data_IF_774283920484
#
_entry.id   IF_774283920484
#
_cell.length_a   1.000
_cell.length_b   1.000
_cell.length_c   1.000
_cell.angle_alpha   90.00
_cell.angle_beta   90.00
_cell.angle_gamma   90.00
#
_symmetry.space_group_name_H-M   'P 1'
#
loop_
_entity.id
_entity.type
_entity.pdbx_description
1 polymer ?
#
# COMPACT_ATOMS: atom_id res chain seq x y z
N UNK A 1 14.55 21.72 -45.34
CA UNK A 1 15.19 22.00 -44.22
C UNK A 1 13.89 21.37 -43.23
N UNK A 2 13.90 20.33 -42.77
CA UNK A 2 12.96 19.72 -41.72
C UNK A 2 13.61 20.27 -40.67
N UNK A 3 13.04 21.64 -40.00
CA UNK A 3 13.17 21.40 -38.24
C UNK A 3 12.34 21.48 -37.91
N UNK A 4 12.34 20.20 -36.86
CA UNK A 4 10.95 19.59 -36.26
C UNK A 4 11.79 18.27 -35.19
N UNK A 5 12.19 18.85 -34.34
CA UNK A 5 12.85 17.82 -33.10
C UNK A 5 11.90 17.57 -32.38
N UNK A 6 10.51 16.94 -33.23
CA UNK A 6 9.39 16.04 -32.13
C UNK A 6 9.61 14.55 -32.14
N UNK A 7 10.44 14.36 -31.47
CA UNK A 7 10.84 13.14 -30.86
C UNK A 7 9.86 12.33 -30.72
N UNK A 8 9.29 11.31 -31.48
CA UNK A 8 8.43 10.53 -31.92
C UNK A 8 8.72 9.15 -30.90
N UNK A 9 8.31 9.12 -29.58
CA UNK A 9 8.34 8.06 -28.88
C UNK A 9 7.48 6.59 -29.65
N UNK A 10 8.19 5.75 -29.72
CA UNK A 10 7.25 4.51 -29.79
C UNK A 10 7.40 3.27 -28.82
N UNK A 11 6.87 2.92 -27.57
CA UNK A 11 7.25 2.50 -27.25
C UNK A 11 7.09 1.27 -27.60
N UNK A 12 7.92 -0.57 -27.06
CA UNK A 12 7.96 -1.52 -27.93
C UNK A 12 7.28 -2.18 -26.48
N UNK A 13 6.02 -2.95 -26.84
CA UNK A 13 5.25 -3.45 -25.63
C UNK A 13 5.68 -4.92 -25.85
N UNK A 14 6.26 -5.65 -24.70
CA UNK A 14 6.49 -6.95 -24.56
C UNK A 14 5.84 -7.61 -23.53
N UNK A 15 5.31 -8.83 -23.86
CA UNK A 15 4.58 -9.44 -23.07
C UNK A 15 5.68 -9.67 -21.63
N UNK A 16 5.17 -9.79 -20.54
CA UNK A 16 6.05 -10.49 -19.44
C UNK A 16 5.98 -12.05 -19.63
N UNK A 17 7.26 -12.77 -19.20
CA UNK A 17 7.48 -13.55 -19.77
C UNK A 17 8.16 -14.40 -21.03
N UNK A 18 8.20 -13.30 -21.71
CA UNK A 18 8.66 -13.37 -23.15
C UNK A 18 10.14 -13.95 -23.29
N UNK A 19 10.61 -14.38 -22.62
CA UNK A 19 12.14 -13.90 -22.57
C UNK A 19 12.55 -15.38 -21.62
N UNK A 20 13.72 -15.99 -22.04
CA UNK A 20 13.86 -17.41 -21.59
C UNK A 20 14.87 -16.98 -20.78
N UNK A 21 15.00 -17.12 -18.90
CA UNK A 21 16.41 -16.44 -18.25
C UNK A 21 17.80 -16.79 -18.72
N UNK A 22 18.40 -15.61 -18.35
CA UNK A 22 20.09 -15.58 -19.14
C UNK A 22 20.46 -16.09 -20.61
N UNK A 23 18.47 -15.74 -21.75
CA UNK A 23 19.01 -15.39 -22.56
C UNK A 23 19.30 -14.28 -23.11
N UNK A 24 20.18 -13.90 -24.42
CA UNK A 24 20.76 -12.93 -24.69
C UNK A 24 19.67 -12.76 -25.81
N UNK A 25 19.71 -11.24 -26.09
CA UNK A 25 18.46 -10.96 -27.25
C UNK A 25 19.11 -9.63 -28.02
N UNK A 26 18.72 -9.43 -29.35
CA UNK A 26 19.14 -8.33 -30.27
C UNK A 26 18.05 -8.01 -30.23
N UNK A 27 17.65 -6.39 -30.00
CA UNK A 27 16.72 -5.70 -30.59
C UNK A 27 17.15 -4.69 -31.69
N UNK A 28 16.42 -5.11 -32.90
CA UNK A 28 16.94 -3.90 -34.05
C UNK A 28 15.56 -3.08 -34.33
N UNK A 29 16.92 -1.79 -34.56
CA UNK A 29 14.86 -0.63 -34.81
C UNK A 29 15.72 -0.29 -36.54
N UNK A 30 15.38 -0.86 -37.39
CA UNK A 30 15.44 -0.53 -39.12
C UNK A 30 14.82 0.88 -39.03
N UNK A 31 15.35 1.95 -39.80
CA UNK A 31 14.62 2.66 -40.52
C UNK A 31 14.96 2.86 -41.97
N UNK A 32 13.94 3.27 -42.82
CA UNK A 32 14.26 3.33 -43.69
C UNK A 32 13.49 4.70 -44.16
N UNK A 33 14.10 5.32 -45.49
CA UNK A 33 13.96 6.48 -46.05
C UNK A 33 14.71 6.70 -47.47
N UNK A 34 13.52 6.05 -48.23
CA UNK A 34 13.38 5.62 -49.80
C UNK A 34 14.28 4.38 -50.07
N UNK A 35 15.10 4.89 -50.50
CA UNK A 35 16.24 3.40 -50.56
C UNK A 35 16.83 3.14 -50.07
N UNK A 36 17.13 4.06 -48.72
CA UNK A 36 18.39 4.40 -47.48
C UNK A 36 17.52 2.90 -46.45
N UNK A 37 18.49 2.93 -45.92
CA UNK A 37 18.51 1.92 -44.75
C UNK A 37 19.48 2.37 -43.99
N UNK A 38 18.79 2.65 -42.76
CA UNK A 38 20.09 2.96 -41.32
C UNK A 38 19.04 1.82 -40.34
N UNK A 39 20.17 1.51 -39.45
CA UNK A 39 19.71 0.25 -38.00
C UNK A 39 20.68 0.70 -36.61
N UNK A 40 19.50 0.41 -35.63
CA UNK A 40 20.40 1.22 -34.35
C UNK A 40 19.93 -0.64 -33.79
N UNK A 41 21.28 -0.92 -33.47
CA UNK A 41 21.01 -2.46 -32.00
C UNK A 41 21.10 -2.16 -30.65
N UNK A 42 20.25 -2.35 -29.89
CA UNK A 42 20.97 -3.32 -28.35
C UNK A 42 20.60 -4.57 -28.10
N UNK A 43 21.28 -4.91 -27.64
CA UNK A 43 22.04 -6.27 -26.47
C UNK A 43 21.31 -6.71 -25.15
N UNK A 44 20.85 -7.24 -25.12
CA UNK A 44 19.89 -6.89 -23.98
C UNK A 44 20.13 -8.46 -23.22
N UNK A 45 20.36 -8.73 -21.96
CA UNK A 45 20.72 -10.24 -21.53
C UNK A 45 19.31 -10.27 -20.41
N UNK A 46 18.47 -11.29 -20.70
CA UNK A 46 17.44 -11.13 -19.64
C UNK A 46 17.90 -11.63 -18.40
N UNK A 47 17.66 -11.32 -17.04
CA UNK A 47 17.67 -11.88 -16.00
C UNK A 47 17.61 -13.38 -15.62
N UNK A 48 18.52 -13.60 -14.52
CA UNK A 48 18.51 -15.34 -14.40
C UNK A 48 18.22 -15.36 -13.00
N UNK A 49 16.92 -15.45 -12.24
CA UNK A 49 16.20 -15.30 -11.09
C UNK A 49 16.93 -15.90 -10.18
N UNK A 50 16.93 -16.21 -8.64
CA UNK A 50 17.84 -17.27 -7.79
C UNK A 50 16.60 -18.39 -7.96
N UNK A 51 17.54 -19.57 -7.61
CA UNK A 51 16.82 -20.82 -7.95
C UNK A 51 17.52 -21.85 -6.77
N UNK A 52 16.00 -23.04 -6.85
CA UNK A 52 16.71 -24.07 -5.99
C UNK A 52 16.67 -23.95 -4.18
N UNK A 53 16.33 -22.79 -4.01
CA UNK A 53 16.53 -22.58 -2.69
C UNK A 53 14.53 -22.78 -1.73
N UNK A 54 14.71 -23.50 -0.42
CA UNK A 54 13.44 -23.27 0.06
C UNK A 54 13.67 -22.54 1.93
N UNK A 55 12.12 -22.45 2.04
CA UNK A 55 11.96 -21.55 3.11
C UNK A 55 11.31 -22.87 4.51
N UNK A 56 11.91 -22.72 5.28
CA UNK A 56 11.88 -23.55 7.05
C UNK A 56 11.23 -22.34 8.13
N UNK A 57 10.42 -22.98 8.31
CA UNK A 57 9.55 -22.25 9.83
C UNK A 57 9.14 -23.06 10.59
N UNK A 58 10.51 -22.41 12.01
CA UNK A 58 10.36 -23.25 13.05
C UNK A 58 9.87 -22.02 14.17
N UNK A 59 9.02 -22.66 15.02
CA UNK A 59 7.79 -23.57 14.87
C UNK A 59 6.94 -23.84 13.65
N UNK A 60 6.57 -25.02 13.36
CA UNK A 60 5.36 -24.64 12.20
C UNK A 60 3.85 -24.33 13.06
N UNK A 61 4.08 -24.26 14.28
CA UNK A 61 2.94 -23.87 14.73
C UNK A 61 2.79 -22.68 16.05
N UNK A 62 2.22 -21.69 16.65
CA UNK A 62 2.29 -21.73 17.51
C UNK A 62 1.14 -20.36 17.99
N UNK A 63 1.58 -19.39 18.87
CA UNK A 63 0.15 -18.51 19.48
C UNK A 63 0.64 -16.96 19.17
N UNK A 64 -0.36 -16.03 18.51
CA UNK A 64 -0.07 -15.07 18.08
C UNK A 64 0.79 -14.19 19.20
N UNK A 65 1.57 -13.29 18.91
CA UNK A 65 1.87 -12.41 20.16
C UNK A 65 3.18 -13.09 20.76
N UNK A 66 2.81 -14.12 21.12
CA UNK A 66 3.67 -14.85 22.39
C UNK A 66 4.88 -16.03 21.53
N UNK A 67 4.46 -16.62 20.07
CA UNK A 67 5.36 -17.51 19.79
C UNK A 67 6.19 -17.07 18.79
N UNK A 68 7.87 -16.99 19.45
CA UNK A 68 8.59 -16.45 18.76
C UNK A 68 9.33 -17.48 17.19
N UNK A 69 9.23 -17.10 16.16
CA UNK A 69 9.21 -17.93 15.15
C UNK A 69 10.54 -17.56 14.20
N UNK A 70 11.32 -18.41 14.00
CA UNK A 70 12.15 -18.56 13.33
C UNK A 70 12.27 -18.59 12.18
N UNK A 71 12.47 -18.05 10.82
CA UNK A 71 12.49 -18.33 9.63
C UNK A 71 13.87 -18.34 8.63
N UNK A 72 14.16 -19.60 7.76
CA UNK A 72 15.42 -19.78 7.34
C UNK A 72 14.96 -20.36 5.82
N UNK A 73 15.77 -19.51 5.16
CA UNK A 73 16.10 -19.07 3.55
C UNK A 73 17.53 -20.07 3.22
N UNK A 74 17.31 -21.36 2.79
CA UNK A 74 18.19 -22.37 2.32
C UNK A 74 18.21 -22.66 1.24
N UNK A 75 19.46 -23.26 0.97
CA UNK A 75 20.09 -23.37 -0.62
C UNK A 75 19.54 -22.52 -1.70
N UNK A 76 19.33 -21.54 -1.59
CA UNK A 76 19.25 -20.59 -3.32
C UNK A 76 20.76 -20.25 -3.60
N UNK A 77 20.37 -20.27 -4.77
CA UNK A 77 21.95 -20.05 -5.70
C UNK A 77 21.23 -19.07 -6.97
N UNK A 78 22.43 -18.14 -7.52
CA UNK A 78 22.19 -17.33 -7.99
C UNK A 78 23.63 -16.96 -8.74
N UNK A 79 23.73 -17.36 -10.10
CA UNK A 79 24.69 -16.39 -10.72
C UNK A 79 25.40 -15.22 -10.39
N UNK A 80 24.27 -14.28 -9.98
CA UNK A 80 24.91 -12.91 -9.95
C UNK A 80 24.85 -12.60 -7.94
N UNK A 81 25.66 -12.80 -7.08
CA UNK A 81 25.81 -12.26 -5.65
C UNK A 81 25.97 -11.16 -5.61
N UNK A 82 25.61 -10.20 -4.39
CA UNK A 82 25.12 -10.98 -3.18
C UNK A 82 23.33 -11.31 -3.11
N UNK A 83 23.25 -12.28 -2.51
CA UNK A 83 21.85 -12.23 -2.46
C UNK A 83 21.41 -11.74 -1.08
N UNK A 84 19.64 -11.11 -1.21
CA UNK A 84 19.14 -10.39 -0.37
C UNK A 84 17.77 -11.19 0.11
N UNK A 85 17.89 -11.07 1.02
CA UNK A 85 16.56 -12.20 1.68
C UNK A 85 15.12 -10.96 2.03
N UNK A 86 14.20 -11.23 1.65
CA UNK A 86 12.72 -10.47 2.62
C UNK A 86 11.75 -11.70 2.89
N UNK A 87 12.02 -11.27 4.04
CA UNK A 87 10.34 -12.08 4.78
C UNK A 87 9.44 -11.77 4.63
N UNK A 88 8.16 -12.03 4.30
CA UNK A 88 7.02 -11.72 3.94
C UNK A 88 5.67 -12.38 4.14
N UNK A 89 4.81 -11.63 4.37
CA UNK A 89 3.04 -12.93 4.80
C UNK A 89 2.65 -12.04 3.84
N UNK A 90 1.14 -12.86 3.73
CA UNK A 90 0.10 -12.64 2.47
C UNK A 90 -0.54 -11.26 2.43
N UNK A 91 -0.37 -10.94 3.45
CA UNK A 91 -1.02 -9.18 3.65
C UNK A 91 -0.17 -8.21 3.54
N UNK A 92 1.26 -8.24 4.17
CA UNK A 92 2.30 -7.51 4.09
C UNK A 92 2.66 -7.41 5.52
N UNK A 93 1.78 -8.15 6.55
CA UNK A 93 1.97 -7.57 8.08
C UNK A 93 3.48 -8.01 8.74
N UNK A 94 4.10 -8.57 7.74
CA UNK A 94 5.08 -8.88 8.04
C UNK A 94 6.03 -8.38 7.32
N UNK A 95 6.96 -7.55 7.00
CA UNK A 95 8.21 -7.16 5.65
C UNK A 95 9.25 -7.37 6.75
N UNK A 96 10.32 -7.77 6.32
CA UNK A 96 11.81 -7.67 7.20
C UNK A 96 12.53 -8.05 6.04
N UNK A 97 13.25 -7.73 5.42
CA UNK A 97 14.69 -7.54 4.52
C UNK A 97 15.89 -7.88 5.56
N UNK A 98 16.33 -8.85 5.07
CA UNK A 98 17.41 -9.59 5.87
C UNK A 98 18.53 -9.76 4.82
N UNK A 99 19.51 -9.07 5.52
CA UNK A 99 21.53 -9.46 4.23
C UNK A 99 21.31 -10.89 4.62
N UNK A 100 20.95 -11.76 5.74
CA UNK A 100 21.32 -12.94 6.07
C UNK A 100 19.67 -13.81 5.19
N UNK A 101 20.37 -14.80 5.73
CA UNK A 101 19.26 -15.95 5.19
C UNK A 101 18.03 -16.53 6.14
N UNK A 102 18.18 -15.77 7.48
CA UNK A 102 17.66 -16.45 8.69
C UNK A 102 16.58 -14.52 9.10
N UNK A 103 15.63 -15.00 10.01
CA UNK A 103 14.90 -14.16 10.33
C UNK A 103 14.56 -15.04 11.85
N UNK A 104 15.47 -14.06 12.87
CA UNK A 104 14.96 -14.45 14.33
C UNK A 104 13.79 -13.74 14.77
N UNK A 105 13.01 -14.74 16.00
CA UNK A 105 11.96 -13.95 16.38
C UNK A 105 10.90 -13.21 15.59
N UNK A 106 10.62 -13.73 14.71
CA UNK A 106 9.33 -13.08 14.05
C UNK A 106 8.18 -13.11 15.12
N UNK A 107 7.54 -12.20 15.03
CA UNK A 107 6.06 -12.54 15.77
C UNK A 107 4.70 -12.48 14.39
N UNK A 108 3.57 -13.11 14.50
CA UNK A 108 2.85 -13.39 13.60
C UNK A 108 1.23 -13.05 13.95
N UNK A 109 0.45 -12.69 12.92
CA UNK A 109 -1.06 -12.53 13.32
C UNK A 109 -1.78 -13.87 13.65
N UNK A 110 -2.78 -13.91 14.42
CA UNK A 110 -3.59 -15.07 14.11
C UNK A 110 -3.93 -15.49 12.47
N UNK A 111 -3.68 -16.74 12.23
CA UNK A 111 -4.10 -17.28 10.76
C UNK A 111 -5.83 -17.01 10.43
N UNK A 112 -6.55 -16.87 9.25
CA UNK A 112 -7.60 -16.99 8.57
C UNK A 112 -8.40 -18.49 9.08
N UNK A 113 -9.44 -18.29 9.61
CA UNK A 113 -10.06 -19.83 9.42
C UNK A 113 -9.74 -20.51 8.02
N UNK A 114 -9.24 -21.99 8.05
CA UNK A 114 -8.40 -22.69 8.75
C UNK A 114 -7.04 -21.67 9.53
N UNK A 115 -6.71 -21.61 10.40
CA UNK A 115 -5.48 -20.79 11.41
C UNK A 115 -4.09 -21.01 10.80
N UNK A 116 -4.32 -20.71 9.18
CA UNK A 116 -2.78 -20.77 8.81
C UNK A 116 -2.53 -19.69 7.79
N UNK A 117 -1.28 -19.51 8.13
CA UNK A 117 -0.34 -17.78 7.25
C UNK A 117 0.09 -17.90 6.39
N UNK A 118 0.39 -18.01 5.43
CA UNK A 118 1.20 -18.11 4.43
C UNK A 118 2.44 -16.80 4.47
N UNK A 119 3.72 -17.24 4.78
CA UNK A 119 4.84 -16.72 4.82
C UNK A 119 5.72 -16.83 3.86
N UNK A 120 6.03 -15.89 3.03
CA UNK A 120 6.80 -16.20 1.87
C UNK A 120 8.13 -15.48 2.09
N UNK A 121 9.53 -16.21 1.66
CA UNK A 121 10.56 -15.55 1.23
C UNK A 121 10.66 -14.90 0.03
N UNK A 122 11.17 -13.77 -0.31
CA UNK A 122 11.76 -13.05 -1.88
C UNK A 122 12.96 -12.80 -1.64
N UNK A 123 13.89 -13.45 -2.44
CA UNK A 123 15.02 -13.78 -2.53
C UNK A 123 15.27 -13.06 -4.03
N UNK A 124 16.75 -12.28 -3.84
CA UNK A 124 16.73 -11.46 -5.07
C UNK A 124 18.65 -10.88 -5.13
N UNK A 125 18.25 -11.26 -5.97
CA UNK A 125 20.57 -11.00 -6.37
C UNK A 125 21.02 -10.30 -6.82
N UNK A 126 22.04 -9.21 -7.28
CA UNK A 126 22.58 -8.34 -7.74
C UNK A 126 22.36 -7.56 -8.57
N UNK A 127 21.42 -7.74 -9.78
CA UNK A 127 20.53 -7.47 -10.63
C UNK A 127 19.18 -7.52 -10.83
N UNK A 128 18.62 -7.52 -9.38
CA UNK A 128 17.30 -7.67 -9.20
C UNK A 128 16.42 -8.57 -9.63
N UNK A 129 16.72 -10.09 -10.19
CA UNK A 129 16.16 -11.02 -10.23
C UNK A 129 16.10 -11.81 -9.42
N UNK A 130 14.08 -11.89 -8.84
CA UNK A 130 13.93 -12.31 -7.90
C UNK A 130 13.28 -13.85 -8.00
N UNK A 131 12.90 -14.43 -6.98
CA UNK A 131 12.27 -15.75 -6.73
C UNK A 131 11.89 -15.84 -5.68
N UNK A 132 10.36 -16.79 -5.39
CA UNK A 132 9.90 -16.44 -3.98
C UNK A 132 10.01 -18.23 -3.72
N UNK A 133 9.85 -18.12 -2.10
CA UNK A 133 8.76 -19.86 -1.80
C UNK A 133 8.03 -19.85 -0.22
N UNK A 134 7.13 -20.17 -0.25
CA UNK A 134 5.88 -19.92 0.99
C UNK A 134 5.74 -21.27 1.79
N UNK A 135 5.60 -20.95 2.77
CA UNK A 135 5.30 -21.92 3.83
C UNK A 135 3.95 -21.42 4.66
N UNK A 136 3.31 -22.71 5.01
CA UNK A 136 2.04 -21.85 5.74
C UNK A 136 2.47 -22.27 7.54
N UNK A 137 1.84 -21.66 8.14
CA UNK A 137 2.39 -21.62 9.45
C UNK A 137 1.25 -21.50 10.40
N UNK A 138 0.96 -22.18 11.26
CA UNK A 138 -0.40 -22.44 11.59
C UNK A 138 -0.67 -21.68 13.27
N UNK A 139 -1.05 -20.24 13.08
CA UNK A 139 -0.76 -19.39 14.45
C UNK A 139 -2.34 -19.28 14.90
N UNK A 140 -2.28 -19.28 16.19
CA UNK A 140 -3.75 -19.11 16.82
C UNK A 140 -3.74 -18.67 17.99
N UNK A 141 -4.78 -18.19 18.48
CA UNK A 141 -5.31 -17.59 19.99
C UNK A 141 -4.41 -18.13 20.83
N UNK A 142 -3.74 -17.62 21.66
CA UNK A 142 -3.47 -17.93 23.18
C UNK A 142 -4.52 -17.90 24.41
N UNK A 143 -5.12 -19.04 25.21
CA UNK A 143 -6.35 -19.12 26.05
C UNK A 143 -5.91 -18.34 27.36
N UNK A 144 -4.92 -17.54 27.88
CA UNK A 144 -4.61 -16.53 28.38
C UNK A 144 -4.79 -15.68 28.63
N UNK A 145 -5.88 -14.80 29.19
CA UNK A 145 -6.41 -12.93 28.92
C UNK A 145 -5.98 -12.50 30.08
N UNK A 146 -5.45 -12.88 30.83
CA UNK A 146 -4.59 -12.13 32.37
C UNK A 146 -3.56 -11.30 32.39
N UNK A 147 -2.77 -11.53 31.39
CA UNK A 147 -1.92 -10.48 31.38
C UNK A 147 -1.15 -9.82 29.61
N UNK A 148 -1.91 -10.21 28.97
CA UNK A 148 -2.25 -9.33 27.73
C UNK A 148 -1.03 -8.00 27.46
N UNK A 149 -1.74 -6.97 28.34
CA UNK A 149 -1.27 -5.64 28.39
C UNK A 149 0.09 -5.58 28.52
N UNK A 150 0.61 -6.97 29.67
CA UNK A 150 2.13 -6.63 29.94
C UNK A 150 2.95 -7.02 28.74
N UNK A 151 2.40 -8.29 28.30
CA UNK A 151 3.70 -8.97 27.26
C UNK A 151 3.18 -7.94 25.83
N UNK A 152 2.59 -7.15 25.85
CA UNK A 152 2.42 -6.50 24.51
C UNK A 152 3.29 -5.33 25.31
N UNK A 153 3.68 -4.62 26.38
CA UNK A 153 4.30 -3.78 26.52
C UNK A 153 5.81 -3.92 26.90
N UNK A 154 5.45 -5.33 27.18
CA UNK A 154 7.05 -5.88 26.77
C UNK A 154 7.72 -5.96 25.76
N UNK A 155 6.98 -6.68 24.71
CA UNK A 155 7.61 -6.82 23.83
C UNK A 155 7.48 -5.41 22.56
N UNK A 156 6.96 -4.47 22.61
CA UNK A 156 6.69 -3.00 22.27
C UNK A 156 8.53 -2.00 22.70
N UNK A 157 8.64 -2.68 24.30
CA UNK A 157 9.14 -1.80 24.97
C UNK A 157 10.69 -3.10 24.66
N UNK A 158 10.90 -3.92 23.77
CA UNK A 158 11.86 -4.33 23.13
C UNK A 158 12.24 -3.87 21.93
N UNK A 159 10.85 -3.47 20.63
CA UNK A 159 10.86 -3.10 19.18
C UNK A 159 11.67 -1.74 19.78
N UNK A 160 10.72 -0.97 20.50
CA UNK A 160 11.93 0.22 20.70
C UNK A 160 13.17 0.64 20.98
N UNK A 161 13.33 -0.27 22.09
CA UNK A 161 14.92 -0.41 22.44
C UNK A 161 15.74 -0.73 21.82
N UNK A 162 15.14 -1.59 20.61
CA UNK A 162 16.54 -2.10 19.40
C UNK A 162 15.92 -1.23 18.37
N UNK A 163 15.19 -0.31 18.13
CA UNK A 163 14.86 0.88 16.88
C UNK A 163 14.58 -0.26 16.22
N UNK A 164 13.77 -1.06 15.94
CA UNK A 164 12.93 -2.06 15.12
C UNK A 164 11.79 -1.37 14.94
N UNK A 165 11.36 -1.00 13.86
CA UNK A 165 10.24 -0.37 13.31
C UNK A 165 9.61 -1.76 13.02
N UNK A 166 10.12 -2.86 12.45
CA UNK A 166 9.60 -3.80 11.83
C UNK A 166 8.82 -4.83 13.40
N UNK A 167 9.64 -4.82 14.32
CA UNK A 167 9.35 -5.58 15.22
C UNK A 167 8.16 -4.88 15.99
N UNK A 168 7.97 -3.44 15.97
CA UNK A 168 6.76 -2.11 16.62
C UNK A 168 5.67 -3.32 15.48
N UNK A 169 5.84 -2.92 14.45
CA UNK A 169 4.69 -3.52 13.74
C UNK A 169 4.25 -4.87 13.88
N UNK A 170 5.18 -5.80 14.02
CA UNK A 170 4.80 -6.92 13.86
C UNK A 170 4.03 -7.02 15.15
N UNK A 171 4.05 -6.80 16.50
CA UNK A 171 3.07 -6.35 17.89
C UNK A 171 2.30 -5.74 17.79
N UNK A 172 1.65 -4.42 16.69
CA UNK A 172 0.86 -4.24 16.38
C UNK A 172 -0.59 -5.02 15.48
N UNK A 173 0.39 -5.37 14.62
CA UNK A 173 -0.51 -6.57 13.79
C UNK A 173 -1.18 -7.65 14.54
N UNK A 174 0.28 -8.32 15.48
CA UNK A 174 -0.10 -9.58 15.86
C UNK A 174 -1.56 -9.23 17.22
N UNK A 175 -1.39 -8.00 17.86
CA UNK A 175 -2.14 -7.88 18.91
C UNK A 175 -3.80 -7.51 17.97
N UNK A 176 -3.53 -6.64 16.64
CA UNK A 176 -4.84 -6.35 17.06
C UNK A 176 -6.09 -6.99 16.49
N UNK A 177 -5.16 -8.47 15.70
CA UNK A 177 -5.95 -9.47 15.76
C UNK A 177 -6.86 -10.39 16.69
N UNK A 178 -6.29 -9.80 18.03
CA UNK A 178 -6.27 -10.42 19.18
C UNK A 178 -7.28 -9.83 20.04
N UNK A 179 -7.78 -8.70 19.84
CA UNK A 179 -8.26 -7.82 20.52
C UNK A 179 -10.46 -8.43 20.41
N UNK A 180 -10.38 -8.28 21.63
CA UNK A 180 -12.06 -8.72 21.70
C UNK A 180 -12.57 -6.89 22.42
N UNK A 181 -12.06 -6.23 21.93
CA UNK A 181 -12.61 -4.77 22.44
C UNK A 181 -11.80 -4.10 23.63
N UNK A 182 -10.61 -4.36 24.17
CA UNK A 182 -9.77 -4.26 24.60
C UNK A 182 -9.03 -2.68 24.99
N UNK A 183 -9.71 -1.80 25.28
CA UNK A 183 -9.65 -0.36 25.08
C UNK A 183 -8.22 0.18 25.67
N UNK A 184 -7.55 -0.59 26.86
CA UNK A 184 -6.32 -0.40 27.14
C UNK A 184 -5.66 -1.01 26.28
N UNK A 185 -5.50 -2.05 25.86
CA UNK A 185 -4.94 -2.68 24.90
C UNK A 185 -4.71 -1.85 23.52
N UNK A 186 -5.72 -1.35 22.77
CA UNK A 186 -5.94 -0.79 21.89
C UNK A 186 -5.06 0.25 22.05
N UNK A 187 -5.87 1.27 22.63
CA UNK A 187 -4.74 2.99 22.99
C UNK A 187 -3.27 2.34 23.16
N UNK A 188 -2.88 1.33 23.88
CA UNK A 188 -1.55 1.28 23.84
C UNK A 188 -0.66 1.14 22.84
N UNK A 189 -1.28 0.00 21.64
CA UNK A 189 -1.07 0.24 20.39
C UNK A 189 -1.05 0.71 19.34
N UNK A 190 -2.24 1.64 19.38
CA UNK A 190 -2.07 2.79 18.55
C UNK A 190 -1.12 3.54 19.18
N UNK A 191 -1.30 4.13 20.46
CA UNK A 191 0.09 5.44 20.80
C UNK A 191 1.44 5.06 20.21
N UNK A 192 1.77 3.24 20.26
CA UNK A 192 2.78 2.93 19.91
C UNK A 192 3.59 3.10 18.50
N UNK A 193 2.21 2.55 17.72
CA UNK A 193 2.04 2.73 16.09
C UNK A 193 2.45 3.89 15.85
N UNK A 194 1.59 5.40 16.45
CA UNK A 194 1.74 6.81 16.38
C UNK A 194 3.45 7.08 16.41
N UNK A 195 4.05 6.92 17.86
CA UNK A 195 5.14 7.41 17.95
C UNK A 195 6.46 6.53 16.80
N UNK A 196 5.83 5.18 16.56
CA UNK A 196 6.99 4.76 15.93
C UNK A 196 7.06 5.11 14.47
N UNK A 197 5.68 5.66 13.78
CA UNK A 197 5.76 6.79 12.36
C UNK A 197 6.64 8.13 12.58
N UNK A 198 6.48 8.16 13.70
CA UNK A 198 6.63 9.85 13.97
C UNK A 198 8.56 9.79 14.44
N UNK A 199 9.46 8.88 14.77
CA UNK A 199 10.53 8.83 14.88
C UNK A 199 11.19 7.56 14.50
N UNK A 200 10.52 6.62 14.17
CA UNK A 200 11.64 5.44 13.23
C UNK A 200 11.47 5.35 11.95
N UNK A 201 9.96 5.43 11.13
CA UNK A 201 9.70 5.48 9.75
C UNK A 201 11.03 6.59 9.17
N UNK A 202 12.07 5.60 8.00
CA UNK A 202 12.51 6.14 6.79
C UNK A 202 11.50 6.27 5.50
N UNK A 203 11.63 7.66 4.90
CA UNK A 203 10.84 7.66 4.30
C UNK A 203 10.87 6.24 2.84
N UNK A 204 11.88 5.50 2.97
CA UNK A 204 11.64 4.12 2.46
C UNK A 204 10.41 3.42 1.77
N UNK A 205 10.25 3.38 0.79
CA UNK A 205 8.75 2.81 0.19
C UNK A 205 8.96 1.26 1.16
N UNK A 206 9.18 0.81 1.30
CA UNK A 206 9.30 -0.44 2.45
C UNK A 206 8.94 -0.36 3.79
N UNK A 207 10.00 0.49 4.01
CA UNK A 207 8.86 1.16 5.76
C UNK A 207 7.73 1.93 5.59
N UNK A 208 7.18 2.42 4.44
CA UNK A 208 6.41 2.95 4.80
C UNK A 208 5.15 2.07 4.34
N UNK A 209 5.23 1.31 3.69
CA UNK A 209 4.12 0.22 3.08
C UNK A 209 3.93 -0.88 4.72
N UNK A 210 5.27 -1.33 4.97
CA UNK A 210 5.04 -1.76 6.29
C UNK A 210 4.15 -1.34 7.71
N UNK A 211 4.36 -0.04 7.54
CA UNK A 211 3.56 0.92 8.56
C UNK A 211 2.23 1.54 8.23
N UNK A 212 1.78 1.50 7.26
CA UNK A 212 0.90 1.71 6.22
C UNK A 212 -0.40 0.28 6.64
N UNK A 213 0.41 -0.83 6.46
CA UNK A 213 -0.20 -2.10 6.62
C UNK A 213 -0.72 -2.62 8.08
N UNK A 214 0.55 -2.49 8.98
CA UNK A 214 0.00 -2.00 10.84
C UNK A 214 -0.95 -1.12 11.14
N UNK A 215 -1.21 -0.15 9.73
CA UNK A 215 -2.36 1.13 10.12
C UNK A 215 -3.49 0.58 10.00
N UNK A 216 -3.82 -0.58 8.72
CA UNK A 216 -4.82 -0.88 8.25
C UNK A 216 -5.35 -2.25 9.06
N UNK A 217 -4.74 -2.87 10.13
CA UNK A 217 -4.69 -4.05 10.70
C UNK A 217 -5.79 -3.19 12.15
N UNK A 218 -5.01 -2.58 12.28
CA UNK A 218 -5.62 -1.53 13.43
C UNK A 218 -7.31 -1.15 12.84
N UNK A 219 -7.45 -0.65 12.09
CA UNK A 219 -9.02 -0.26 11.28
C UNK A 219 -10.24 -1.50 11.26
N UNK A 220 -9.42 -2.71 11.25
CA UNK A 220 -10.12 -3.80 11.45
C UNK A 220 -11.03 -3.78 12.39
N UNK A 221 -10.15 -3.25 14.01
CA UNK A 221 -10.68 -3.51 14.94
C UNK A 221 -11.96 -2.55 15.19
N UNK A 222 -12.41 -2.47 16.30
CA UNK A 222 -13.48 -1.48 16.93
C UNK A 222 -12.63 -0.24 17.42
N UNK A 223 -12.20 0.76 16.90
CA UNK A 223 -11.63 1.53 17.65
C UNK A 223 -12.86 3.13 17.90
N UNK A 224 -11.97 3.38 19.12
CA UNK A 224 -12.86 4.54 20.11
C UNK A 224 -12.71 6.03 18.94
N UNK A 225 -13.36 7.01 19.40
CA UNK A 225 -13.20 8.52 18.74
C UNK A 225 -11.51 8.74 18.62
N UNK A 226 -10.85 8.61 19.93
CA UNK A 226 -9.62 9.18 19.58
C UNK A 226 -8.50 8.57 19.19
N UNK A 227 -8.37 6.61 19.43
CA UNK A 227 -7.62 5.86 18.88
C UNK A 227 -7.95 6.06 17.13
N UNK A 228 -9.13 6.29 16.62
CA UNK A 228 -9.31 6.29 15.16
C UNK A 228 -9.05 7.55 14.65
N UNK A 229 -9.16 8.88 15.44
CA UNK A 229 -8.37 9.98 15.11
C UNK A 229 -6.74 10.17 14.86
N UNK A 230 -6.63 9.49 16.23
CA UNK A 230 -4.25 9.34 15.95
C UNK A 230 -4.35 8.10 15.24
N UNK A 231 -4.78 6.99 14.13
CA UNK A 231 -4.83 5.80 13.17
C UNK A 231 -4.77 6.71 12.09
N UNK A 232 -6.17 7.43 12.12
CA UNK A 232 -6.28 8.34 10.35
C UNK A 232 -5.05 9.92 10.55
N UNK A 233 -4.47 10.20 11.22
CA UNK A 233 -3.38 11.06 10.95
C UNK A 233 -2.35 10.93 11.02
N UNK A 234 -1.95 9.23 11.44
CA UNK A 234 -0.73 8.25 11.07
C UNK A 234 -1.35 8.05 9.16
N UNK A 235 -2.52 7.28 9.13
CA UNK A 235 -2.74 7.23 7.75
C UNK A 235 -2.40 8.65 7.17
N UNK A 236 -2.91 9.88 7.50
CA UNK A 236 -2.46 11.06 6.46
C UNK A 236 -0.64 11.29 6.49
N UNK A 237 -0.27 11.28 7.75
CA UNK A 237 1.05 11.35 7.49
C UNK A 237 1.92 10.58 6.20
N UNK A 238 1.81 8.78 6.68
CA UNK A 238 2.47 8.12 5.64
C UNK A 238 1.88 8.51 4.01
N UNK A 239 0.55 8.50 4.08
CA UNK A 239 -0.38 8.84 2.92
C UNK A 239 0.55 9.76 1.97
N UNK A 240 1.18 11.13 2.93
CA UNK A 240 1.28 12.20 2.03
C UNK A 240 2.99 12.23 1.80
N UNK A 241 3.52 11.49 2.76
CA UNK A 241 4.69 10.99 2.70
C UNK A 241 5.18 10.29 1.27
N UNK A 242 4.01 9.29 1.11
CA UNK A 242 4.27 8.17 -0.32
C UNK A 242 4.06 8.94 -1.00
N UNK A 243 3.35 10.30 -1.43
CA UNK A 243 2.81 10.83 -2.24
C UNK A 243 3.98 12.01 -2.72
N UNK A 244 5.19 12.22 -1.52
CA UNK A 244 6.28 12.65 -2.26
C UNK A 244 7.37 12.19 -2.48
N UNK A 245 7.19 10.91 -2.01
CA UNK A 245 8.46 9.86 -2.71
C UNK A 245 8.47 9.35 -3.58
N UNK A 246 6.98 9.29 -4.49
CA UNK A 246 6.52 8.41 -5.18
C UNK A 246 6.64 7.05 -5.44
N UNK A 247 5.90 6.39 -6.28
CA UNK A 247 5.41 5.06 -6.07
C UNK A 247 6.71 4.04 -7.30
N UNK A 248 7.77 4.71 -7.66
CA UNK A 248 8.90 4.69 -8.80
C UNK A 248 8.08 3.91 -10.09
N UNK A 249 8.74 3.30 -10.69
CA UNK A 249 8.18 2.59 -11.99
C UNK A 249 7.47 1.74 -12.01
N UNK A 250 7.74 0.38 -10.65
CA UNK A 250 6.94 -0.65 -10.61
C UNK A 250 5.92 -1.22 -9.50
N UNK A 251 4.93 0.15 -9.27
CA UNK A 251 3.56 -0.13 -9.11
C UNK A 251 3.13 -0.53 -7.70
N UNK A 252 3.45 0.60 -6.59
CA UNK A 252 2.88 0.31 -5.50
C UNK A 252 1.48 0.41 -5.01
N UNK A 253 0.67 -0.72 -5.74
CA UNK A 253 -0.47 -0.62 -6.01
C UNK A 253 -1.34 -1.06 -4.34
N UNK A 254 -0.29 -1.97 -3.76
CA UNK A 254 -0.03 -2.50 -2.74
C UNK A 254 -0.36 -1.37 -1.36
N UNK A 255 0.37 -0.50 -1.33
CA UNK A 255 -0.11 0.50 -0.04
C UNK A 255 -1.09 1.32 -0.22
N UNK A 256 -1.14 1.90 -1.87
CA UNK A 256 -2.74 2.55 -2.68
C UNK A 256 -4.12 1.64 -1.78
N UNK A 257 -3.76 0.52 -1.94
CA UNK A 257 -5.12 -0.25 -1.90
C UNK A 257 -4.94 -0.40 -0.67
N UNK A 258 -3.93 -1.04 0.36
CA UNK A 258 -4.13 -1.03 2.19
C UNK A 258 -4.35 0.34 2.70
N UNK A 259 -4.28 1.76 2.29
CA UNK A 259 -4.51 3.12 2.92
C UNK A 259 -5.89 2.75 2.19
N UNK A 260 -6.45 2.43 1.35
CA UNK A 260 -7.62 2.64 0.96
C UNK A 260 -8.74 1.74 1.93
N UNK A 261 -8.31 0.92 1.98
CA UNK A 261 -9.06 -0.52 2.74
C UNK A 261 -9.12 -0.16 4.21
N UNK A 262 -7.86 0.35 5.02
CA UNK A 262 -8.14 1.23 6.19
C UNK A 262 -9.17 2.73 6.52
N UNK A 263 -8.97 3.42 5.26
CA UNK A 263 -10.39 4.38 5.35
C UNK A 263 -11.59 3.43 5.07
N UNK A 264 -11.69 2.75 4.20
CA UNK A 264 -13.15 2.04 3.96
C UNK A 264 -13.45 1.36 5.48
N UNK A 265 -12.58 1.18 6.34
CA UNK A 265 -12.67 0.51 7.37
C UNK A 265 -13.33 1.24 8.52
N UNK A 266 -12.41 2.77 8.67
CA UNK A 266 -12.63 3.87 9.49
C UNK A 266 -14.12 4.37 9.10
N UNK A 267 -14.56 4.36 8.07
CA UNK A 267 -15.75 4.63 7.55
C UNK A 267 -16.66 4.14 8.09
N UNK A 268 -16.45 2.35 8.30
CA UNK A 268 -17.63 1.42 8.73
C UNK A 268 -17.73 0.68 9.74
N UNK A 269 -16.46 1.17 10.79
CA UNK A 269 -16.35 0.72 11.91
C UNK A 269 -15.81 1.57 13.22
N UNK A 270 -14.90 2.28 12.76
CA UNK A 270 -14.57 3.96 13.84
C UNK A 270 -15.93 4.36 14.31
N UNK A 271 -15.68 4.55 15.19
CA UNK A 271 -17.40 5.33 16.44
C UNK A 271 -16.87 6.83 15.74
N UNK A 272 -15.84 7.44 15.02
CA UNK A 272 -15.66 8.48 14.13
C UNK A 272 -16.67 8.76 13.86
N UNK A 273 -17.14 8.00 12.38
CA UNK A 273 -17.55 8.22 11.40
C UNK A 273 -19.03 7.53 11.31
N UNK A 274 -18.64 6.66 12.62
CA UNK A 274 -20.76 5.42 12.52
C UNK A 274 -21.46 5.96 13.85
N UNK A 275 -20.92 6.88 14.53
CA UNK A 275 -21.87 7.66 15.47
C UNK A 275 -23.13 7.49 15.30
N UNK A 276 -24.46 7.34 16.19
CA UNK A 276 -25.28 8.00 15.58
C UNK A 276 -25.59 9.80 15.82
N UNK A 277 -26.08 10.17 14.78
CA UNK A 277 -25.87 11.86 14.24
C UNK A 277 -26.47 12.71 15.80
N UNK A 278 -26.84 12.21 16.64
CA UNK A 278 -27.17 13.05 17.92
C UNK A 278 -25.98 12.90 18.92
N UNK A 279 -25.08 11.93 19.02
CA UNK A 279 -23.76 11.54 19.40
C UNK A 279 -22.84 12.71 18.74
N UNK A 280 -22.83 12.42 17.30
CA UNK A 280 -21.94 13.41 16.47
C UNK A 280 -22.10 14.80 16.39
N UNK A 281 -23.24 15.33 15.94
CA UNK A 281 -23.99 17.04 16.24
C UNK A 281 -23.04 17.44 17.82
N UNK A 282 -23.38 16.79 18.83
CA UNK A 282 -22.83 17.03 20.19
C UNK A 282 -21.41 17.21 20.05
N UNK A 283 -20.77 16.19 19.41
CA UNK A 283 -19.36 16.49 19.66
C UNK A 283 -18.68 17.34 18.77
N UNK A 284 -19.45 17.85 17.51
CA UNK A 284 -19.23 19.01 16.61
C UNK A 284 -19.08 20.15 17.35
N UNK A 285 -20.26 20.21 18.46
CA UNK A 285 -20.98 21.95 19.06
C UNK A 285 -19.45 21.68 19.93
N UNK A 286 -18.69 20.44 20.90
CA UNK A 286 -18.02 20.31 21.90
C UNK A 286 -16.70 20.66 21.50
N UNK A 287 -16.23 20.05 20.82
CA UNK A 287 -14.68 19.55 20.09
C UNK A 287 -14.38 19.83 19.34
N UNK A 288 -15.24 19.76 17.84
CA UNK A 288 -15.29 19.54 16.62
C UNK A 288 -14.43 18.32 15.55
N UNK A 289 -14.40 17.72 16.89
CA UNK A 289 -13.77 16.78 16.31
C UNK A 289 -13.93 15.86 14.81
N UNK A 290 -15.39 15.55 14.70
CA UNK A 290 -15.57 15.12 13.48
C UNK A 290 -15.35 15.95 12.06
N UNK A 291 -15.59 17.32 12.25
CA UNK A 291 -14.79 17.79 11.08
C UNK A 291 -13.91 17.89 10.96
N UNK A 292 -12.70 17.91 12.12
CA UNK A 292 -11.08 17.52 12.06
C UNK A 292 -10.51 16.15 11.43
N UNK A 293 -11.72 15.49 11.79
CA UNK A 293 -11.66 13.95 11.18
C UNK A 293 -12.04 14.21 9.38
N UNK A 294 -12.77 14.82 9.26
CA UNK A 294 -13.46 14.58 7.75
C UNK A 294 -12.67 15.73 7.27
N UNK A 295 -11.88 16.59 7.76
CA UNK A 295 -10.64 17.66 7.00
C UNK A 295 -9.43 16.42 6.18
N UNK A 296 -9.00 15.93 7.60
CA UNK A 296 -7.69 14.82 8.01
C UNK A 296 -8.41 13.83 6.57
N UNK A 297 -9.62 13.00 6.61
CA UNK A 297 -9.53 11.70 5.51
C UNK A 297 -9.77 12.50 4.13
N UNK A 298 -10.29 13.48 4.36
CA UNK A 298 -10.19 14.53 2.66
C UNK A 298 -8.81 15.24 2.12
N UNK A 299 -7.74 15.36 3.04
CA UNK A 299 -6.70 15.50 2.57
C UNK A 299 -5.51 14.02 2.58
N UNK A 300 -5.95 12.94 2.94
CA UNK A 300 -4.99 11.77 3.04
C UNK A 300 -6.01 11.62 1.44
N UNK A 301 -7.00 11.22 1.39
CA UNK A 301 -7.45 10.99 -0.16
C UNK A 301 -7.38 11.68 -1.47
N UNK A 302 -6.67 13.00 -0.79
CA UNK A 302 -6.10 13.80 -1.81
C UNK A 302 -4.90 13.54 -1.89
N UNK A 303 -3.52 13.03 -1.52
CA UNK A 303 -2.95 12.61 -1.51
C UNK A 303 -2.62 11.49 -1.91
N UNK A 304 -3.78 10.60 -1.89
CA UNK A 304 -4.01 8.76 -2.17
C UNK A 304 -4.48 8.67 -4.12
N UNK A 305 -5.13 10.24 -4.47
CA UNK A 305 -5.18 10.22 -5.94
C UNK A 305 -4.09 11.03 -6.31
N UNK A 306 -3.32 11.85 -5.39
CA UNK A 306 -2.25 12.26 -6.07
C UNK A 306 -0.81 10.90 -6.43
N UNK A 307 -1.01 10.49 -5.56
CA UNK A 307 0.09 8.89 -6.04
C UNK A 307 -0.33 8.65 -7.14
N UNK A 308 -1.89 8.28 -7.08
CA UNK A 308 -2.06 7.33 -8.38
C UNK A 308 -2.13 7.93 -9.75
N UNK A 309 -2.55 9.67 -9.54
CA UNK A 309 -1.66 10.59 -11.17
C UNK A 309 -0.25 10.21 -11.19
N UNK A 310 0.50 10.29 -10.40
CA UNK A 310 2.30 10.56 -10.58
C UNK A 310 2.17 8.97 -11.34
N UNK A 311 1.53 7.88 -11.67
CA UNK A 311 1.86 6.64 -12.17
C UNK A 311 1.08 6.79 -13.85
N UNK A 312 0.60 7.82 -14.10
CA UNK A 312 -0.45 8.00 -15.06
C UNK A 312 0.48 8.51 -16.14
N UNK A 313 0.69 8.41 -17.53
CA UNK A 313 1.23 9.44 -18.84
C UNK A 313 -0.91 9.41 -19.15
N UNK A 314 -0.30 10.88 -19.60
CA UNK A 314 -1.27 11.48 -20.33
C UNK A 314 -2.46 10.79 -21.32
N UNK A 315 -3.41 10.87 -21.47
CA UNK A 315 -4.41 9.94 -21.93
C UNK A 315 -4.44 8.87 -21.72
N UNK A 316 -3.74 7.87 -20.60
CA UNK A 316 -3.90 6.91 -20.51
C UNK A 316 -5.35 6.27 -20.59
N UNK A 317 -5.93 5.12 -19.81
CA UNK A 317 -7.10 4.59 -19.38
C UNK A 317 -6.85 5.29 -17.60
N UNK A 318 -8.08 5.18 -16.81
CA UNK A 318 -7.99 6.01 -15.57
C UNK A 318 -7.76 4.75 -15.04
N UNK A 319 -6.86 4.84 -13.68
CA UNK A 319 -6.68 3.83 -12.51
C UNK A 319 -7.34 4.66 -11.68
N UNK A 320 -7.45 3.56 -10.45
CA UNK A 320 -8.31 3.58 -9.75
C UNK A 320 -8.21 2.57 -8.20
N UNK A 321 -9.12 2.59 -7.54
CA UNK A 321 -8.80 1.40 -6.62
C UNK A 321 -10.29 1.59 -5.78
N UNK A 322 -10.62 0.11 -5.27
CA UNK A 322 -11.94 0.16 -4.61
C UNK A 322 -11.94 -0.68 -3.37
N UNK A 323 -12.52 -0.03 -2.03
CA UNK A 323 -13.30 -0.61 -1.44
C UNK A 323 -14.23 -0.81 -0.80
N UNK A 324 -14.76 -1.22 0.04
CA UNK A 324 -16.25 -0.79 0.24
C UNK A 324 -17.00 -0.01 0.58
N UNK A 325 -16.52 0.96 1.24
CA UNK A 325 -16.96 2.11 1.71
C UNK A 325 -16.27 3.66 0.79
N UNK A 326 -15.27 3.34 -0.14
CA UNK A 326 -14.25 4.13 -0.71
C UNK A 326 -14.00 3.68 -1.80
N UNK A 327 -14.12 4.52 -3.08
CA UNK A 327 -13.33 4.41 -4.61
C UNK A 327 -13.16 5.57 -4.52
N UNK A 328 -11.95 5.47 -5.53
CA UNK A 328 -11.11 6.61 -6.52
C UNK A 328 -10.72 6.18 -7.53
N UNK A 329 -10.81 6.78 -8.55
CA UNK A 329 -10.24 7.26 -9.96
C UNK A 329 -9.37 8.31 -10.17
N UNK A 330 -8.45 8.32 -10.94
CA UNK A 330 -7.42 9.11 -11.51
C UNK A 330 -7.52 8.86 -12.91
N UNK A 331 -7.33 10.37 -13.71
CA UNK A 331 -6.61 9.96 -15.18
C UNK A 331 -6.12 11.14 -15.36
N UNK A 332 -5.26 11.49 -16.26
CA UNK A 332 -4.73 12.43 -16.97
C UNK A 332 -4.61 12.80 -18.29
N UNK A 333 -4.93 13.75 -18.66
CA UNK A 333 -6.13 14.04 -19.78
C UNK A 333 -4.77 15.39 -20.85
N UNK A 334 -4.38 14.95 -22.13
CA UNK A 334 -3.71 16.11 -22.60
C UNK A 334 -4.46 16.15 -23.82
N UNK A 335 -4.27 17.02 -24.71
CA UNK A 335 -5.54 17.89 -26.09
C UNK A 335 -4.80 17.33 -27.19
N UNK A 336 -3.78 16.34 -27.09
CA UNK A 336 -3.29 15.80 -28.55
C UNK A 336 -4.23 15.18 -28.89
N UNK A 337 -6.05 14.82 -28.47
CA UNK A 337 -6.75 14.19 -28.76
C UNK A 337 -7.39 15.53 -29.28
N UNK A 338 -7.81 16.06 -30.66
CA UNK A 338 -8.94 17.03 -31.23
C UNK A 338 -10.10 16.44 -31.32
N UNK A 339 -10.94 16.78 -30.43
CA UNK A 339 -12.28 16.29 -30.46
C UNK A 339 -12.94 14.90 -29.77
N UNK A 340 -12.70 15.51 -28.83
CA UNK A 340 -13.10 14.19 -27.80
C UNK A 340 -13.95 14.07 -26.56
N UNK A 341 -14.89 14.03 -25.90
CA UNK A 341 -15.23 13.89 -24.65
C UNK A 341 -15.08 13.00 -23.80
N UNK A 342 -14.28 13.28 -22.75
CA UNK A 342 -13.46 12.29 -22.34
C UNK A 342 -13.84 12.09 -21.04
N UNK A 343 -14.39 10.61 -20.94
CA UNK A 343 -15.23 10.42 -19.38
C UNK A 343 -13.73 9.78 -18.99
N UNK A 344 -14.25 9.96 -17.63
CA UNK A 344 -13.37 9.42 -16.12
C UNK A 344 -14.54 8.53 -15.09
N UNK A 345 -14.41 7.97 -14.77
CA UNK A 345 -14.85 6.85 -14.12
C UNK A 345 -14.76 5.41 -14.37
N UNK A 346 -14.33 4.77 -13.93
CA UNK A 346 -14.50 3.34 -13.57
C UNK A 346 -15.74 2.15 -13.36
N UNK A 347 -15.60 0.93 -14.20
CA UNK A 347 -16.76 0.14 -13.90
C UNK A 347 -17.39 -0.08 -12.89
N UNK A 348 -16.65 -0.07 -11.67
CA UNK A 348 -16.84 -0.12 -10.50
C UNK A 348 -17.65 1.06 -9.61
N UNK A 349 -17.49 2.35 -10.63
CA UNK A 349 -18.28 3.78 -9.72
C UNK A 349 -19.38 3.70 -10.13
N UNK A 350 -20.15 4.24 -9.49
CA UNK A 350 -21.59 5.04 -9.36
C UNK A 350 -21.56 6.58 -10.01
N UNK A 351 -20.39 6.92 -10.02
CA UNK A 351 -20.19 8.37 -10.31
C UNK A 351 -18.93 8.42 -11.65
N UNK A 352 -19.86 8.88 -12.57
CA UNK A 352 -19.08 9.41 -13.41
C UNK A 352 -18.87 10.83 -14.10
N UNK A 353 -18.16 11.54 -14.52
CA UNK A 353 -17.58 13.14 -15.44
C UNK A 353 -16.94 12.73 -16.60
N UNK A 354 -17.50 13.89 -17.19
CA UNK A 354 -17.05 14.13 -18.69
C UNK A 354 -16.32 15.29 -18.68
N UNK A 355 -14.98 15.55 -19.26
CA UNK A 355 -14.28 16.96 -20.02
C UNK A 355 -14.02 16.76 -21.07
N UNK A 356 -14.03 18.13 -21.05
CA UNK A 356 -14.00 18.71 -22.95
C UNK A 356 -12.86 19.76 -23.21
N UNK A 357 -11.69 19.01 -22.97
CA UNK A 357 -10.36 20.51 -22.58
C UNK A 357 -10.46 21.33 -23.74
N UNK A 358 -9.97 22.59 -23.82
CA UNK A 358 -10.52 23.61 -24.67
C UNK A 358 -9.03 24.40 -25.05
N UNK A 359 -7.84 24.48 -24.28
CA UNK A 359 -7.21 25.67 -24.46
C UNK A 359 -5.60 25.03 -24.80
N UNK A 360 -5.52 23.28 -25.09
CA UNK A 360 -4.19 22.95 -25.32
C UNK A 360 -3.58 22.41 -23.36
N UNK A 361 -4.13 22.86 -22.42
CA UNK A 361 -3.56 22.53 -21.42
C UNK A 361 -3.69 20.65 -20.58
N UNK A 362 -3.09 20.23 -20.02
CA UNK A 362 -2.88 18.52 -19.44
C UNK A 362 -3.62 19.44 -18.03
N UNK A 363 -4.74 18.07 -17.88
CA UNK A 363 -5.37 18.35 -17.33
C UNK A 363 -5.55 16.81 -15.65
N UNK A 364 -5.37 16.83 -14.80
CA UNK A 364 -5.72 16.07 -14.15
C UNK A 364 -6.46 16.18 -13.33
N UNK A 365 -7.11 15.00 -13.03
CA UNK A 365 -8.82 14.82 -12.70
C UNK A 365 -8.63 13.34 -11.84
N UNK A 366 -9.58 13.12 -10.54
CA UNK A 366 -9.81 12.39 -9.66
C UNK A 366 -10.75 12.54 -9.22
N UNK A 367 -11.71 11.49 -9.34
CA UNK A 367 -13.56 11.12 -9.01
C UNK A 367 -12.98 10.46 -7.60
N UNK A 368 -13.54 10.65 -6.79
CA UNK A 368 -13.57 9.72 -4.62
C UNK A 368 -15.37 9.95 -4.85
N UNK A 369 -15.35 8.23 -4.79
CA UNK A 369 -16.57 8.21 -4.24
C UNK A 369 -16.86 7.37 -2.43
N UNK A 370 -17.70 7.66 -1.75
CA UNK A 370 -17.82 7.89 -0.23
C UNK A 370 -19.42 7.01 -0.39
N UNK A 371 -19.17 5.99 -0.34
CA UNK A 371 -20.31 5.09 0.32
C UNK A 371 -21.49 5.53 1.78
N UNK A 372 -20.59 6.12 2.74
CA UNK A 372 -20.99 6.57 4.15
C UNK A 372 -20.45 8.34 4.06
N UNK A 373 -21.63 9.08 4.31
CA UNK A 373 -21.00 10.56 4.60
C UNK A 373 -20.65 10.97 5.17
N UNK A 374 -19.00 11.16 5.07
CA UNK A 374 -17.91 11.56 6.33
C UNK A 374 -18.17 13.62 6.39
N UNK A 375 -18.51 13.75 5.61
CA UNK A 375 -19.17 15.57 6.15
C UNK A 375 -19.77 15.86 6.99
N UNK A 376 -21.01 14.74 8.00
CA UNK A 376 -21.49 15.48 8.66
C UNK A 376 -22.36 16.71 8.57
N UNK A 377 -22.44 17.20 7.01
CA UNK A 377 -23.41 17.66 6.68
C UNK A 377 -25.21 17.57 6.10
N UNK A 378 -26.06 18.29 7.09
CA UNK A 378 -27.11 17.53 7.15
C UNK A 378 -27.96 17.55 5.39
N UNK A 379 -27.28 17.53 4.38
CA UNK A 379 -28.03 17.36 3.41
C UNK A 379 -27.97 16.28 1.84
N UNK A 380 -26.55 15.28 2.31
CA UNK A 380 -26.45 14.83 1.40
C UNK A 380 -26.74 13.30 0.92
N UNK A 381 -27.18 12.82 0.40
CA UNK A 381 -27.50 11.31 0.27
C UNK A 381 -26.49 10.55 -0.14
N UNK A 382 -26.77 8.92 0.67
CA UNK A 382 -25.59 8.31 0.55
C UNK A 382 -24.72 7.77 -0.33
N UNK A 383 -24.34 8.70 -1.27
CA UNK A 383 -23.34 8.26 -2.06
C UNK A 383 -23.21 10.09 -2.16
N UNK A 384 -21.68 10.02 -2.10
CA UNK A 384 -20.99 11.54 -2.13
C UNK A 384 -20.05 11.31 -3.20
N UNK A 385 -19.75 11.87 -3.94
CA UNK A 385 -18.89 11.95 -5.29
C UNK A 385 -18.47 13.20 -5.03
N UNK A 386 -17.02 13.14 -4.82
CA UNK A 386 -16.05 14.11 -4.97
C UNK A 386 -15.24 14.51 -6.38
N UNK A 387 -15.54 15.48 -7.08
CA UNK A 387 -14.58 15.62 -8.58
C UNK A 387 -13.22 16.71 -8.33
N UNK A 388 -12.43 16.15 -8.35
CA UNK A 388 -11.51 17.11 -8.43
C UNK A 388 -10.68 17.51 -9.24
N UNK A 389 -10.50 18.47 -9.52
CA UNK A 389 -10.00 18.95 -10.99
C UNK A 389 -8.46 19.67 -10.78
N UNK A 390 -7.17 19.55 -10.63
CA UNK A 390 -6.13 20.02 -10.61
C UNK A 390 -5.42 20.54 -12.11
N UNK A 391 -5.32 21.96 -12.22
CA UNK A 391 -4.82 22.36 -13.65
C UNK A 391 -3.21 22.00 -13.56
N UNK A 392 -2.66 21.32 -14.32
CA UNK A 392 -1.41 21.48 -14.62
C UNK A 392 -0.71 22.40 -15.25
N UNK A 393 -0.05 23.42 -15.44
CA UNK A 393 0.33 24.74 -15.98
C UNK A 393 1.30 23.82 -17.22
#
# INVERSE_FOLDING_TARGET
MLTGNASRYHPLVIAPLSFVPGGTYTFELEATLGSNRGYASILVTAIEPPTSGDLDVTPAAGFALYTSFKLLAEGWVSAEPPLQYRFETERGIMRASSPDNVLEKARFPIGIAPPSLQVTVVVTDALEGSASESRNVNVTLSNTSSSLVNEVNDALSTGFAEYSLSEICQVVVSTAGILDDDEEVLETIVSALTDAVENLVDPELEELELSIESSRALTETNLNDASGQEVLEVLDGLTSTLASVGLGASGSTVAVKAVTEALSNLLAKGSLFTAPEATRRHRLLEDGSPRVASDVLLQTVDALTQIQRETLAANEDATGVEAANLKTASKVISNEIKDGVQEIGLAFMNASSSIAPDDGSVYAISITEFLVNPHDLEEIKPALSRIGLLYAR
#
